data_IF_914164526956
#
_entry.id   IF_914164526956
#
_cell.length_a   1.000
_cell.length_b   1.000
_cell.length_c   1.000
_cell.angle_alpha   90.00
_cell.angle_beta   90.00
_cell.angle_gamma   90.00
#
_symmetry.space_group_name_H-M   'P 1'
#
loop_
_entity.id
_entity.type
_entity.pdbx_description
1 polymer ?
#
# COMPACT_ATOMS: atom_id res chain seq x y z
N UNK A 1 5.77 -12.73 -0.21
CA UNK A 1 5.29 -12.36 -1.48
C UNK A 1 3.38 -11.36 -1.08
N UNK A 2 3.24 -10.70 -2.08
CA UNK A 2 2.23 -10.60 -1.75
C UNK A 2 0.99 -10.76 -2.92
N UNK A 3 0.07 -11.28 -2.87
CA UNK A 3 -1.19 -11.70 -4.10
C UNK A 3 -1.99 -10.30 -3.49
N UNK A 4 -2.31 -10.38 -5.07
CA UNK A 4 -2.94 -9.01 -5.79
C UNK A 4 -4.53 -9.32 -6.23
N UNK A 5 -5.30 -8.85 -5.22
CA UNK A 5 -6.73 -9.28 -6.22
C UNK A 5 -7.83 -7.41 -6.49
N UNK A 6 -7.79 -7.45 -7.88
CA UNK A 6 -8.81 -6.55 -7.88
C UNK A 6 -10.15 -6.17 -8.12
N UNK A 7 -10.92 -5.59 -8.32
CA UNK A 7 -12.40 -5.99 -8.74
C UNK A 7 -12.83 -6.73 -10.13
N UNK A 8 -11.82 -5.83 -10.87
CA UNK A 8 -11.68 -6.12 -12.49
C UNK A 8 -10.73 -7.29 -13.21
N UNK A 9 -9.81 -7.43 -11.63
CA UNK A 9 -9.18 -8.95 -11.85
C UNK A 9 -7.66 -8.45 -13.32
N UNK A 10 -7.48 -6.70 -12.99
CA UNK A 10 -6.39 -6.34 -14.14
C UNK A 10 -5.11 -6.94 -14.01
N UNK A 11 -5.17 -7.74 -12.88
CA UNK A 11 -3.50 -8.48 -13.12
C UNK A 11 -3.61 -10.00 -14.03
N UNK A 12 -4.60 -10.34 -13.97
CA UNK A 12 -4.69 -11.87 -14.40
C UNK A 12 -4.19 -12.36 -13.20
N UNK A 13 -3.46 -13.40 -14.05
CA UNK A 13 -2.46 -14.47 -13.36
C UNK A 13 -1.03 -13.99 -12.95
N UNK A 14 -0.74 -12.78 -13.41
CA UNK A 14 0.37 -12.14 -12.62
C UNK A 14 -0.09 -11.13 -11.69
N UNK A 15 -0.30 -11.71 -10.72
CA UNK A 15 -1.07 -10.94 -9.30
C UNK A 15 -0.30 -11.20 -8.28
N UNK A 16 0.98 -11.31 -8.42
CA UNK A 16 2.21 -11.54 -7.11
C UNK A 16 2.90 -10.74 -7.53
N UNK A 17 3.45 -10.18 -6.03
CA UNK A 17 4.52 -9.03 -6.01
C UNK A 17 5.84 -9.45 -5.02
N UNK A 18 6.75 -9.92 -5.77
CA UNK A 18 8.03 -9.86 -4.56
C UNK A 18 8.32 -8.51 -3.63
N UNK A 19 8.29 -7.56 -4.25
CA UNK A 19 8.82 -6.35 -2.93
C UNK A 19 7.51 -5.46 -2.60
N UNK A 20 6.55 -5.06 -3.36
CA UNK A 20 6.09 -4.25 -3.02
C UNK A 20 4.39 -4.38 -3.60
N UNK A 21 3.43 -3.75 -3.23
CA UNK A 21 2.04 -3.27 -4.04
C UNK A 21 2.17 -1.64 -3.86
N UNK A 22 2.05 -1.24 -5.00
CA UNK A 22 1.81 0.86 -5.61
C UNK A 22 1.06 1.44 -5.24
N UNK A 23 -0.13 1.62 -4.59
CA UNK A 23 -1.04 2.52 -5.35
C UNK A 23 -1.02 3.94 -5.14
N UNK A 24 -1.39 4.63 -6.41
CA UNK A 24 -0.50 5.80 -6.56
C UNK A 24 -1.61 6.78 -7.39
N UNK A 25 -1.99 8.14 -6.91
CA UNK A 25 -2.78 8.88 -7.66
C UNK A 25 -1.88 9.32 -9.00
N UNK A 26 -3.02 9.32 -10.12
CA UNK A 26 -2.67 9.33 -11.30
C UNK A 26 -2.70 10.84 -11.81
N UNK A 27 -3.34 11.69 -11.19
CA UNK A 27 -3.14 13.13 -11.39
C UNK A 27 -2.93 14.00 -10.64
N UNK A 28 -2.19 14.45 -10.69
CA UNK A 28 -1.05 15.79 -10.14
C UNK A 28 -1.97 16.33 -9.53
N UNK A 29 -2.96 16.96 -9.57
CA UNK A 29 -3.39 17.99 -9.11
C UNK A 29 -4.24 17.63 -7.64
N UNK A 30 -4.21 16.68 -6.84
CA UNK A 30 -5.46 16.64 -6.54
C UNK A 30 -4.75 15.07 -5.54
N UNK A 31 -4.81 14.53 -4.42
CA UNK A 31 -4.14 13.84 -2.94
C UNK A 31 -5.49 12.43 -2.86
N UNK A 32 -5.54 11.33 -2.98
CA UNK A 32 -6.28 10.07 -2.76
C UNK A 32 -6.62 10.48 -0.89
N UNK A 33 -7.48 9.58 -1.05
CA UNK A 33 -7.67 9.23 0.88
C UNK A 33 -8.04 7.55 0.46
N UNK A 34 -7.33 7.00 1.11
CA UNK A 34 -6.97 5.26 0.38
C UNK A 34 -7.55 4.71 2.02
N UNK A 35 -8.60 3.98 2.24
CA UNK A 35 -9.06 3.71 3.42
C UNK A 35 -8.28 2.13 3.98
N UNK A 36 -7.59 1.70 4.80
CA UNK A 36 -7.55 0.63 4.92
C UNK A 36 -8.41 -0.01 5.87
N UNK A 37 -8.35 -1.64 5.72
CA UNK A 37 -8.79 -2.56 6.70
C UNK A 37 -8.42 -3.61 6.79
N UNK A 38 -7.98 -4.24 7.70
CA UNK A 38 -7.18 -5.33 8.41
C UNK A 38 -7.97 -7.11 8.56
N UNK A 39 -7.97 -7.47 8.05
CA UNK A 39 -9.63 -8.65 8.09
C UNK A 39 -10.41 -7.82 8.56
N UNK A 40 -11.22 -7.15 7.39
CA UNK A 40 -12.28 -6.21 7.09
C UNK A 40 -12.55 -5.20 8.36
N UNK A 41 -11.66 -5.29 9.64
CA UNK A 41 -11.41 -4.04 9.90
C UNK A 41 -10.81 -3.14 9.80
N UNK A 42 -11.74 -1.56 10.03
CA UNK A 42 -11.18 -0.61 9.25
C UNK A 42 -9.80 -0.63 10.59
N UNK A 43 -9.34 0.07 10.04
CA UNK A 43 -7.55 0.55 10.44
C UNK A 43 -7.38 1.51 10.41
N UNK A 44 -7.40 2.14 9.29
CA UNK A 44 -6.63 3.93 8.75
C UNK A 44 -7.23 4.29 7.49
N UNK A 45 -6.92 5.48 7.95
CA UNK A 45 -7.02 6.13 5.99
C UNK A 45 -5.91 7.29 6.15
N UNK A 46 -5.23 7.35 5.13
CA UNK A 46 -4.55 7.72 4.41
C UNK A 46 -5.17 8.94 3.56
N UNK A 47 -4.77 10.05 3.52
CA UNK A 47 -4.40 11.34 2.86
C UNK A 47 -3.05 11.50 1.96
N UNK A 48 -2.96 11.02 0.73
CA UNK A 48 -1.74 11.15 0.26
C UNK A 48 -1.68 11.12 -0.67
N UNK A 49 -0.44 10.92 -1.32
CA UNK A 49 -0.22 9.88 -3.09
C UNK A 49 -0.04 8.98 -3.71
N UNK A 50 -0.59 8.27 -2.42
CA UNK A 50 -0.71 6.90 -2.44
C UNK A 50 -0.40 5.85 -0.90
N UNK A 51 -0.47 5.07 -1.34
CA UNK A 51 -0.28 3.78 -0.05
C UNK A 51 0.94 2.78 -0.58
N UNK A 52 1.55 2.15 -0.22
CA UNK A 52 2.53 0.73 -0.56
C UNK A 52 2.69 0.13 0.52
N UNK A 53 2.14 -1.08 -0.06
CA UNK A 53 1.91 -2.23 1.01
C UNK A 53 3.56 -3.07 0.61
N UNK A 54 4.29 -3.33 1.37
CA UNK A 54 5.55 -3.89 0.88
C UNK A 54 5.99 -5.02 1.69
N UNK A 55 6.23 -6.03 1.13
CA UNK A 55 6.93 -7.27 2.03
C UNK A 55 8.29 -7.22 2.63
N UNK A 56 8.80 -8.01 3.48
CA UNK A 56 10.34 -7.89 4.14
C UNK A 56 11.39 -7.22 2.90
N UNK A 57 11.34 -8.14 2.04
CA UNK A 57 12.39 -7.82 0.85
C UNK A 57 12.00 -6.66 -0.10
N UNK A 58 10.50 -6.39 -0.24
CA UNK A 58 10.55 -4.72 -0.67
C UNK A 58 10.71 -3.68 0.11
N UNK A 59 11.16 -3.84 1.41
CA UNK A 59 10.98 -2.90 2.71
C UNK A 59 12.72 -1.50 2.13
N UNK A 60 13.84 -2.77 1.47
CA UNK A 60 14.85 -1.78 1.00
C UNK A 60 14.92 -1.26 -0.33
N UNK A 61 13.19 -1.14 -0.83
CA UNK A 61 12.91 -0.42 -2.28
C UNK A 61 11.96 0.88 -2.08
N UNK A 62 10.79 0.60 -2.69
CA UNK A 62 10.59 1.96 -2.79
C UNK A 62 9.90 2.31 -1.56
N UNK A 63 9.58 1.89 -0.60
CA UNK A 63 8.77 1.94 0.83
C UNK A 63 10.20 2.55 1.72
N UNK A 64 11.52 1.90 1.36
CA UNK A 64 12.36 2.90 1.99
C UNK A 64 12.58 4.32 1.38
N UNK A 65 12.18 4.32 0.07
CA UNK A 65 12.25 6.16 -0.22
C UNK A 65 11.34 6.96 0.24
N UNK A 66 10.32 6.16 0.65
CA UNK A 66 8.88 7.24 1.44
C UNK A 66 8.96 6.64 3.04
N UNK A 67 10.20 6.39 3.41
CA UNK A 67 10.53 6.50 5.34
C UNK A 67 9.63 5.57 5.79
N UNK A 68 9.60 4.08 4.95
CA UNK A 68 9.32 2.68 5.19
C UNK A 68 10.53 2.52 6.04
N UNK A 69 10.23 1.58 7.00
CA UNK A 69 11.37 1.17 7.79
C UNK A 69 12.14 -0.61 7.34
N UNK A 70 13.77 -0.92 7.38
CA UNK A 70 13.94 -1.46 6.94
C UNK A 70 13.48 -3.26 7.62
N UNK A 71 12.94 -3.90 6.94
CA UNK A 71 12.66 -5.01 7.83
C UNK A 71 13.53 -6.66 7.35
N UNK A 72 13.98 -7.28 7.80
CA UNK A 72 14.78 -8.23 7.72
C UNK A 72 14.35 -9.15 7.27
N UNK A 73 14.41 -9.76 6.09
CA UNK A 73 13.78 -11.28 5.07
C UNK A 73 13.56 -12.12 6.49
N UNK A 74 12.52 -12.80 6.47
CA UNK A 74 12.29 -14.01 7.46
C UNK A 74 11.22 -13.24 8.23
N UNK A 75 10.62 -12.35 8.41
CA UNK A 75 9.82 -11.42 9.38
C UNK A 75 8.57 -11.87 8.38
N UNK A 76 7.42 -12.23 9.47
CA UNK A 76 6.37 -12.22 8.87
C UNK A 76 5.18 -11.36 8.66
N UNK A 77 5.76 -10.43 7.78
CA UNK A 77 5.05 -8.94 8.18
C UNK A 77 4.81 -8.57 6.82
N UNK A 78 3.65 -7.41 6.58
CA UNK A 78 3.61 -6.33 5.81
C UNK A 78 4.11 -5.46 6.01
N UNK A 79 4.34 -4.26 5.23
CA UNK A 79 4.11 -2.39 5.96
C UNK A 79 3.62 -1.33 5.36
N UNK A 80 2.93 -0.66 5.79
CA UNK A 80 1.93 0.21 4.62
C UNK A 80 2.80 1.26 5.24
N UNK A 81 3.08 2.16 3.75
CA UNK A 81 4.33 3.29 3.90
C UNK A 81 2.89 4.38 3.05
N UNK A 82 2.88 5.64 3.37
CA UNK A 82 2.53 6.34 2.57
C UNK A 82 3.27 7.06 1.59
N UNK A 83 2.41 7.14 0.58
CA UNK A 83 3.43 8.37 -0.45
C UNK A 83 3.23 9.61 -0.36
N UNK A 84 4.12 10.69 -0.13
CA UNK A 84 3.92 12.24 0.29
C UNK A 84 2.52 12.29 0.97
N UNK A 85 2.35 11.99 2.38
CA UNK A 85 1.24 12.11 3.12
C UNK A 85 0.81 13.43 3.65
N UNK A 86 -0.34 14.14 3.40
CA UNK A 86 -0.87 15.48 3.67
C UNK A 86 -0.14 15.69 5.41
N UNK A 87 -0.27 14.84 6.46
CA UNK A 87 -0.02 14.99 7.54
C UNK A 87 1.28 14.15 7.89
N UNK A 88 1.92 15.34 7.81
CA UNK A 88 3.38 14.62 8.58
C UNK A 88 3.43 13.25 9.56
N UNK A 89 2.96 13.63 10.52
CA UNK A 89 3.06 12.93 11.87
C UNK A 89 2.57 11.50 11.57
N UNK A 90 1.84 11.28 10.08
CA UNK A 90 1.53 9.41 9.68
C UNK A 90 2.64 9.06 9.63
N UNK A 91 2.86 7.95 10.42
CA UNK A 91 3.91 6.90 10.13
C UNK A 91 3.43 5.66 9.69
N UNK A 92 4.49 4.72 8.99
CA UNK A 92 4.41 3.21 8.72
C UNK A 92 4.05 2.30 9.66
N UNK A 93 3.38 1.68 9.45
CA UNK A 93 3.00 0.72 9.83
C UNK A 93 2.90 -0.87 9.82
N UNK A 94 3.43 -1.31 10.63
CA UNK A 94 3.90 -2.94 10.66
C UNK A 94 2.42 -3.78 10.63
N UNK A 95 2.04 -4.89 9.91
CA UNK A 95 0.83 -5.84 10.07
C UNK A 95 1.53 -7.19 9.90
N UNK A 96 1.06 -8.12 10.36
CA UNK A 96 0.82 -9.15 10.36
C UNK A 96 0.62 -9.77 9.10
N UNK A 97 1.56 -10.53 8.11
CA UNK A 97 1.26 -11.12 6.66
C UNK A 97 0.17 -11.91 6.54
N UNK A 98 -0.31 -12.80 7.88
CA UNK A 98 -1.15 -13.84 7.56
C UNK A 98 -2.99 -13.05 7.66
N UNK A 99 -3.17 -11.46 7.46
CA UNK A 99 -3.93 -11.01 7.55
C UNK A 99 -4.25 -10.33 6.47
N UNK A 100 -5.32 -10.77 5.60
CA UNK A 100 -5.47 -9.88 4.44
C UNK A 100 -5.92 -8.27 4.61
N UNK A 101 -5.30 -7.51 3.71
CA UNK A 101 -5.47 -5.80 3.72
C UNK A 101 -6.43 -5.69 2.62
N UNK A 102 -7.12 -4.99 2.79
CA UNK A 102 -8.31 -4.55 1.92
C UNK A 102 -7.62 -2.86 1.57
N UNK A 103 -7.94 -2.17 0.51
CA UNK A 103 -7.74 -1.05 0.44
C UNK A 103 -8.74 -0.13 -0.50
N UNK A 104 -9.26 0.74 -0.45
CA UNK A 104 -10.24 1.12 -0.54
C UNK A 104 -9.98 2.31 -0.94
N UNK A 105 -10.66 3.36 -2.22
CA UNK A 105 -10.38 4.50 -2.48
C UNK A 105 -11.43 5.45 -2.69
N UNK A 106 -11.38 6.87 -1.79
CA UNK A 106 -12.49 7.37 -1.24
C UNK A 106 -12.03 8.97 -2.16
N UNK A 107 -13.07 9.28 -2.92
CA UNK A 107 -13.01 11.24 -3.91
C UNK A 107 -13.09 10.68 -5.19
N UNK A 108 -12.91 12.01 -5.59
CA UNK A 108 -13.44 12.54 -6.89
C UNK A 108 -12.52 12.02 -7.93
N UNK A 109 -11.12 11.49 -7.74
CA UNK A 109 -10.52 10.72 -8.79
C UNK A 109 -10.65 8.95 -8.50
N UNK A 110 -11.26 8.65 -9.82
CA UNK A 110 -11.53 7.43 -10.25
C UNK A 110 -9.94 7.20 -10.95
N UNK A 111 -8.80 8.18 -11.10
CA UNK A 111 -7.52 7.85 -11.86
C UNK A 111 -6.75 8.07 -10.56
N UNK A 112 -6.33 6.15 -10.56
CA UNK A 112 -5.28 5.61 -9.88
C UNK A 112 -5.00 4.72 -10.65
N UNK A 113 -3.21 4.79 -10.01
CA UNK A 113 -2.47 3.14 -10.72
C UNK A 113 -2.44 2.33 -9.30
N UNK A 114 -2.04 1.07 -10.02
CA UNK A 114 -1.74 0.05 -9.07
C UNK A 114 -0.21 -0.36 -10.03
N UNK A 115 0.76 -0.43 -9.16
CA UNK A 115 1.69 -1.21 -9.75
C UNK A 115 2.42 -2.35 -8.69
N UNK A 116 2.90 -3.46 -9.51
CA UNK A 116 3.12 -4.65 -8.70
C UNK A 116 4.95 -4.83 -9.29
#
# INVERSE_FOLDING_TARGET
MIRVETERNIFGDENIALNEVALQKKDTSSMITVNTYLEDKYLNSYWADGLIVATPSGSTAYSLSCGGPIVTPGCQVHILTPIAPHNLNVRPMVVPDHMPIKLSIEGRSRNHLISI
#
